data_IF_209210431269
#
_entry.id   IF_209210431269
#
_cell.length_a   1.000
_cell.length_b   1.000
_cell.length_c   1.000
_cell.angle_alpha   90.00
_cell.angle_beta   90.00
_cell.angle_gamma   90.00
#
_symmetry.space_group_name_H-M   'P 1'
#
loop_
_entity.id
_entity.type
_entity.pdbx_description
1 polymer ?
#
# COMPACT_ATOMS: atom_id res chain seq x y z
N UNK A 1 -15.21 32.02 -34.17
CA UNK A 1 -14.74 31.32 -32.91
C UNK A 1 -13.76 30.27 -34.34
N UNK A 2 -12.63 30.55 -34.27
CA UNK A 2 -11.92 30.16 -35.66
C UNK A 2 -11.79 28.82 -35.36
N UNK A 3 -11.67 27.53 -36.56
CA UNK A 3 -11.27 26.41 -36.29
C UNK A 3 -10.25 25.97 -35.82
N UNK A 4 -8.84 26.69 -36.03
CA UNK A 4 -8.14 26.54 -34.26
C UNK A 4 -8.25 26.83 -33.45
N UNK A 5 -9.31 27.36 -33.12
CA UNK A 5 -9.43 27.80 -31.75
C UNK A 5 -10.33 26.59 -30.60
N UNK A 6 -10.83 26.11 -31.52
CA UNK A 6 -11.94 24.67 -31.33
C UNK A 6 -10.67 23.34 -31.08
N UNK A 7 -9.90 23.76 -32.28
CA UNK A 7 -9.23 22.31 -31.95
C UNK A 7 -8.07 22.49 -30.71
N UNK A 8 -7.53 23.78 -30.57
CA UNK A 8 -6.90 24.42 -29.31
C UNK A 8 -7.64 23.87 -28.16
N UNK A 9 -8.90 23.96 -27.79
CA UNK A 9 -9.64 23.77 -26.52
C UNK A 9 -9.82 22.41 -26.30
N UNK A 10 -10.00 21.47 -27.82
CA UNK A 10 -10.18 20.05 -27.52
C UNK A 10 -9.05 19.36 -27.55
N UNK A 11 -7.83 19.85 -27.70
CA UNK A 11 -6.51 19.50 -27.08
C UNK A 11 -6.45 19.41 -25.52
N UNK A 12 -6.47 20.42 -24.99
CA UNK A 12 -6.68 21.23 -23.75
C UNK A 12 -7.49 20.20 -23.10
N UNK A 13 -8.48 19.81 -23.10
CA UNK A 13 -9.79 19.09 -22.31
C UNK A 13 -9.49 17.84 -22.34
N UNK A 14 -8.79 17.21 -23.80
CA UNK A 14 -8.34 15.77 -23.37
C UNK A 14 -7.21 15.38 -22.91
N UNK A 15 -5.94 16.45 -23.17
CA UNK A 15 -4.68 16.81 -21.66
C UNK A 15 -5.15 16.54 -20.51
N UNK A 16 -5.77 17.74 -20.14
CA UNK A 16 -6.30 17.73 -19.34
C UNK A 16 -7.28 16.54 -18.26
N UNK A 17 -8.32 16.26 -19.31
CA UNK A 17 -8.57 14.97 -18.60
C UNK A 17 -7.90 13.40 -18.87
N UNK A 18 -6.94 13.53 -19.66
CA UNK A 18 -6.01 12.06 -19.13
C UNK A 18 -5.09 12.31 -17.93
N UNK A 19 -4.57 13.94 -17.63
CA UNK A 19 -3.95 14.10 -16.66
C UNK A 19 -4.91 13.67 -15.14
N UNK A 20 -5.94 13.98 -14.99
CA UNK A 20 -7.11 13.83 -14.22
C UNK A 20 -7.34 12.33 -14.18
N UNK A 21 -7.54 11.80 -15.32
CA UNK A 21 -7.44 10.15 -15.02
C UNK A 21 -6.22 9.44 -15.01
N UNK A 22 -5.14 9.72 -14.72
CA UNK A 22 -3.63 9.11 -14.37
C UNK A 22 -3.15 9.47 -13.04
N UNK A 23 -4.04 10.92 -12.17
CA UNK A 23 -3.92 10.99 -10.88
C UNK A 23 -5.40 9.93 -10.26
N UNK A 24 -6.35 10.05 -10.87
CA UNK A 24 -7.37 8.93 -10.30
C UNK A 24 -6.74 7.60 -9.95
N UNK A 25 -6.67 7.10 -11.39
CA UNK A 25 -5.69 5.89 -11.00
C UNK A 25 -4.78 5.55 -10.25
N UNK A 26 -3.70 6.48 -9.96
CA UNK A 26 -2.69 6.47 -8.61
C UNK A 26 -3.59 6.23 -7.09
N UNK A 27 -3.94 7.12 -7.13
CA UNK A 27 -5.26 7.18 -6.04
C UNK A 27 -5.77 6.34 -5.60
N UNK A 28 -6.52 5.78 -6.51
CA UNK A 28 -7.50 4.44 -6.42
C UNK A 28 -6.50 3.24 -5.76
N UNK A 29 -5.43 3.13 -6.15
CA UNK A 29 -4.49 2.37 -6.07
C UNK A 29 -3.44 2.18 -5.08
N UNK A 30 -3.57 3.32 -4.31
CA UNK A 30 -3.05 3.65 -2.71
C UNK A 30 -4.02 3.05 -2.09
N UNK A 31 -5.69 3.93 -2.13
CA UNK A 31 -6.93 3.64 -1.66
C UNK A 31 -7.17 1.71 -1.59
N UNK A 32 -7.21 1.08 -2.24
CA UNK A 32 -7.76 -0.24 -1.83
C UNK A 32 -6.91 -0.76 -1.11
N UNK A 33 -5.80 -0.83 -1.21
CA UNK A 33 -4.83 -1.53 0.11
C UNK A 33 -5.43 -1.13 1.38
N UNK A 34 -5.45 0.48 2.11
CA UNK A 34 -5.27 1.77 2.75
C UNK A 34 -6.85 0.94 3.19
N UNK A 35 -8.26 0.95 2.24
CA UNK A 35 -9.34 0.77 2.87
C UNK A 35 -9.50 -0.96 3.26
N UNK A 36 -8.84 -1.40 2.72
CA UNK A 36 -9.22 -3.02 2.99
C UNK A 36 -8.52 -3.14 4.46
N UNK A 37 -7.29 -2.54 5.00
CA UNK A 37 -6.12 -2.31 6.18
C UNK A 37 -7.27 -1.66 6.99
N UNK A 38 -8.56 -0.82 6.76
CA UNK A 38 -9.14 0.04 7.53
C UNK A 38 -9.91 -0.67 7.99
N UNK A 39 -10.62 -1.47 7.26
CA UNK A 39 -12.06 -2.46 7.62
C UNK A 39 -11.46 -3.52 7.96
N UNK A 40 -10.62 -4.09 8.51
CA UNK A 40 -10.17 -5.22 9.02
C UNK A 40 -10.04 -4.71 10.56
N UNK A 41 -9.66 -3.65 11.01
CA UNK A 41 -10.07 -3.64 12.28
C UNK A 41 -8.63 -2.87 12.80
N UNK A 42 -7.46 -2.54 12.18
CA UNK A 42 -6.32 -1.78 12.27
C UNK A 42 -6.64 -1.14 11.61
N UNK A 43 -6.81 0.65 12.03
CA UNK A 43 -6.15 1.56 11.27
C UNK A 43 -4.68 1.91 10.79
N UNK A 44 -4.44 2.32 9.93
CA UNK A 44 -3.07 2.58 9.88
C UNK A 44 -3.26 3.88 8.89
N UNK A 45 -2.35 4.79 9.08
CA UNK A 45 -2.16 6.08 8.58
C UNK A 45 -2.05 5.74 7.14
N UNK A 46 -2.68 6.89 6.19
CA UNK A 46 -2.47 6.64 4.73
C UNK A 46 -0.76 6.93 4.14
N UNK A 47 -0.66 7.73 5.27
CA UNK A 47 1.29 8.04 4.90
C UNK A 47 2.37 6.80 5.15
N UNK A 48 1.68 5.98 6.04
CA UNK A 48 3.09 4.57 5.89
C UNK A 48 2.37 3.90 4.85
N UNK A 49 1.41 3.60 4.31
CA UNK A 49 0.78 3.17 3.16
C UNK A 49 1.40 3.56 1.74
N UNK A 50 1.75 5.12 1.89
CA UNK A 50 2.62 5.89 0.50
C UNK A 50 3.90 5.37 0.59
N UNK A 51 4.49 5.79 2.12
CA UNK A 51 5.85 5.29 2.77
C UNK A 51 6.17 3.49 1.82
N UNK A 52 5.30 2.69 2.25
CA UNK A 52 5.29 1.56 2.16
C UNK A 52 5.69 1.37 0.60
N UNK A 53 4.61 1.61 -0.31
CA UNK A 53 4.11 1.97 -1.71
C UNK A 53 5.45 2.58 -2.39
N UNK A 54 6.06 3.53 -1.72
CA UNK A 54 7.03 4.00 -2.43
C UNK A 54 8.15 3.50 -2.37
N UNK A 55 8.61 2.79 -1.60
CA UNK A 55 9.45 1.40 -1.23
C UNK A 55 9.48 0.36 -2.03
N UNK A 56 8.43 0.25 -2.67
CA UNK A 56 8.05 -1.03 -3.55
C UNK A 56 7.86 -2.22 -2.73
N UNK A 57 7.33 -1.95 -1.71
CA UNK A 57 7.03 -3.21 -0.59
C UNK A 57 5.46 -3.24 -0.96
N UNK A 58 5.36 -4.94 -1.10
CA UNK A 58 4.10 -5.11 -1.18
C UNK A 58 3.34 -5.10 0.04
N UNK A 59 2.68 -4.03 0.16
CA UNK A 59 1.51 -3.24 1.14
C UNK A 59 0.57 -4.33 1.23
N UNK A 60 0.05 -5.42 0.56
CA UNK A 60 -1.01 -5.94 0.72
C UNK A 60 -0.89 -7.46 1.59
N UNK A 61 0.43 -7.87 1.18
CA UNK A 61 0.91 -8.82 2.11
C UNK A 61 1.73 -7.95 3.39
N UNK A 62 2.49 -7.42 3.63
CA UNK A 62 2.24 -6.66 5.10
C UNK A 62 1.40 -6.15 5.70
N UNK A 63 0.19 -5.70 5.17
CA UNK A 63 -0.94 -5.95 5.89
C UNK A 63 -1.63 -7.19 6.54
N UNK A 64 -1.90 -7.70 5.60
CA UNK A 64 -2.73 -9.47 5.74
C UNK A 64 -1.41 -10.09 6.58
N UNK A 65 -0.58 -10.21 6.89
CA UNK A 65 0.60 -10.84 8.14
C UNK A 65 -0.17 -9.84 9.33
N UNK A 66 0.55 -8.57 9.36
CA UNK A 66 -0.06 -7.45 10.11
C UNK A 66 -1.45 -7.69 10.77
N UNK A 67 -2.15 -7.69 10.24
CA UNK A 67 -3.75 -7.99 10.77
C UNK A 67 -3.98 -9.47 11.34
N UNK A 68 -3.48 -10.47 10.83
CA UNK A 68 -3.61 -11.72 11.45
C UNK A 68 -2.96 -11.31 12.80
N UNK A 69 -1.31 -10.64 12.45
CA UNK A 69 -1.11 -10.91 14.21
C UNK A 69 -1.85 -10.30 15.18
N UNK A 70 -2.69 -8.81 14.40
CA UNK A 70 -3.77 -8.27 15.33
C UNK A 70 -4.50 -8.54 15.64
N UNK A 71 -4.91 -9.71 14.84
CA UNK A 71 -6.12 -10.83 15.62
C UNK A 71 -6.15 -11.93 16.37
N UNK A 72 -4.55 -12.29 16.72
CA UNK A 72 -4.41 -13.34 17.35
C UNK A 72 -3.66 -12.36 18.89
N UNK A 73 -3.99 -10.99 18.67
CA UNK A 73 -3.65 -10.08 20.14
C UNK A 73 -2.17 -9.79 20.23
N UNK A 74 -1.31 -10.06 19.47
CA UNK A 74 0.14 -10.23 19.43
C UNK A 74 0.66 -8.53 19.40
N UNK A 75 1.21 -8.11 20.73
CA UNK A 75 1.90 -6.00 20.00
C UNK A 75 2.46 -6.01 19.17
N UNK A 76 1.81 -6.36 18.02
CA UNK A 76 3.02 -5.73 16.72
C UNK A 76 2.94 -4.33 16.12
N UNK A 77 4.30 -3.67 15.61
CA UNK A 77 4.09 -2.63 15.04
C UNK A 77 4.09 -2.75 13.57
N UNK A 78 3.02 -2.31 12.27
CA UNK A 78 3.25 -2.20 11.24
C UNK A 78 5.09 -2.10 10.51
N UNK A 79 5.53 -1.23 11.57
CA UNK A 79 6.83 -0.86 11.09
C UNK A 79 7.55 -2.04 11.20
N UNK A 80 7.83 -2.98 12.50
CA UNK A 80 8.00 -3.85 12.61
C UNK A 80 8.16 -5.30 11.62
N UNK A 81 6.75 -4.81 11.38
CA UNK A 81 6.35 -5.91 10.26
C UNK A 81 7.03 -5.94 8.83
N UNK A 82 7.30 -4.75 8.21
CA UNK A 82 7.84 -3.94 7.49
C UNK A 82 9.44 -4.31 7.53
N UNK A 83 9.97 -4.11 8.92
CA UNK A 83 10.99 -4.46 8.94
C UNK A 83 11.93 -5.55 8.43
N UNK A 84 10.87 -6.93 8.95
CA UNK A 84 11.42 -8.03 9.02
C UNK A 84 11.23 -8.47 7.85
N UNK A 85 10.12 -7.96 6.80
CA UNK A 85 9.93 -8.19 5.73
C UNK A 85 11.16 -7.49 4.69
N UNK A 86 11.71 -6.50 4.61
CA UNK A 86 12.84 -5.94 4.41
C UNK A 86 14.00 -6.84 4.38
N UNK A 87 14.50 -7.28 5.69
CA UNK A 87 15.21 -8.26 6.34
C UNK A 87 15.57 -9.89 5.50
N UNK A 88 14.01 -10.24 5.48
CA UNK A 88 13.81 -11.64 5.01
C UNK A 88 12.86 -11.44 3.72
N UNK A 89 13.36 -10.44 2.57
CA UNK A 89 12.52 -10.52 1.23
C UNK A 89 12.61 -11.12 0.03
N UNK A 90 13.82 -12.35 0.48
CA UNK A 90 13.94 -13.52 -0.54
C UNK A 90 12.85 -14.58 -0.01
N UNK A 91 12.95 -14.69 0.84
CA UNK A 91 12.03 -16.06 1.76
C UNK A 91 10.64 -15.59 1.88
N UNK A 92 10.33 -14.79 1.98
CA UNK A 92 8.76 -14.01 1.98
C UNK A 92 7.98 -14.20 0.83
N UNK A 93 7.13 -15.48 1.24
CA UNK A 93 6.35 -15.48 -0.50
C UNK A 93 4.77 -14.97 -0.04
N UNK A 94 4.60 -15.23 1.15
CA UNK A 94 3.23 -15.11 1.94
C UNK A 94 2.99 -14.29 3.23
N UNK A 95 1.85 -14.15 3.77
CA UNK A 95 1.59 -13.12 4.82
C UNK A 95 1.70 -14.61 5.80
N UNK A 96 1.70 -15.54 6.21
CA UNK A 96 2.08 -16.70 7.02
C UNK A 96 3.38 -16.64 7.33
N UNK A 97 4.24 -16.72 6.32
CA UNK A 97 5.60 -17.07 6.23
C UNK A 97 6.26 -15.55 7.19
N UNK A 98 5.91 -14.65 6.24
CA UNK A 98 5.98 -13.49 7.51
C UNK A 98 5.58 -13.60 8.93
N UNK A 99 4.61 -13.91 8.98
CA UNK A 99 4.07 -13.78 10.36
C UNK A 99 5.13 -14.84 11.61
N UNK A 100 5.39 -15.94 10.77
CA UNK A 100 6.78 -16.93 11.26
C UNK A 100 7.64 -16.70 11.82
N UNK A 101 8.20 -15.50 10.25
CA UNK A 101 9.85 -14.64 10.89
C UNK A 101 9.49 -14.05 11.83
N UNK A 102 8.61 -13.27 12.26
CA UNK A 102 8.40 -12.26 12.85
C UNK A 102 8.33 -12.93 14.59
N UNK A 103 7.89 -14.26 14.37
CA UNK A 103 7.26 -14.26 15.86
C UNK A 103 8.91 -15.65 16.25
N UNK A 104 9.62 -15.67 15.27
CA UNK A 104 10.93 -16.29 14.94
C UNK A 104 11.60 -15.05 15.98
N UNK A 105 12.24 -13.97 15.50
CA UNK A 105 12.93 -12.98 15.58
C UNK A 105 12.48 -12.28 16.83
N UNK A 106 11.14 -12.83 17.33
CA UNK A 106 10.69 -11.98 18.87
C UNK A 106 10.87 -13.23 20.18
N UNK A 107 10.52 -14.37 19.40
CA UNK A 107 11.28 -15.72 20.46
C UNK A 107 12.53 -15.80 20.31
N UNK A 108 13.17 -15.46 19.67
CA UNK A 108 14.98 -15.39 19.99
C UNK A 108 15.99 -14.11 21.12
N UNK A 109 14.73 -12.96 21.28
CA UNK A 109 14.56 -12.27 22.21
C UNK A 109 13.81 -12.33 23.61
#
# INVERSE_FOLDING_TARGET
>A
MDDSTKLFLVIALVMFGTFFLAILVVFVAVIRPWLRAFMSGAPIPMTAVVGMRLRNNPVTLLLDAYLTMRWKQIPVSIREVESCYMQHRNRITTADDLMEVVMQERGEK
#
